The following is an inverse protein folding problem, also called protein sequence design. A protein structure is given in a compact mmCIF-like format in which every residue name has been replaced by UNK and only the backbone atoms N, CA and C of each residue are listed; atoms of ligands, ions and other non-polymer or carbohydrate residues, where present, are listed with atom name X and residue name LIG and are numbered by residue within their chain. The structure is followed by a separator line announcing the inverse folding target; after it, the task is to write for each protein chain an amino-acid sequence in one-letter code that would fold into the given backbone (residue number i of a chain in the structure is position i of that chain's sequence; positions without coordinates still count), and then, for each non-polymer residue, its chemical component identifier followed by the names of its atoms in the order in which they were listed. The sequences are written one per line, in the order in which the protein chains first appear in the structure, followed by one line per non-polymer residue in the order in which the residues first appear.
data_IF_439988679404
#
_entry.id   IF_439988679404
#
_cell.length_a   1.000
_cell.length_b   1.000
_cell.length_c   1.000
_cell.angle_alpha   90.00
_cell.angle_beta   90.00
_cell.angle_gamma   90.00
#
_symmetry.space_group_name_H-M   'P 1'
#
loop_
_entity.id
_entity.type
_entity.pdbx_description
1 polymer ?
#
# COMPACT_ATOMS: atom_id res chain seq x y z
N UNK A 1 -38.09 -18.52 9.27
CA UNK A 1 -36.93 -18.50 9.25
C UNK A 1 -36.34 -19.69 7.63
N UNK A 2 -35.72 -18.56 7.25
CA UNK A 2 -35.10 -19.31 6.07
C UNK A 2 -33.53 -19.93 6.16
N UNK A 3 -33.39 -21.34 6.01
CA UNK A 3 -32.20 -21.68 5.87
C UNK A 3 -31.62 -21.08 5.08
N UNK A 4 -30.98 -20.26 4.95
CA UNK A 4 -30.25 -20.08 3.58
C UNK A 4 -29.24 -21.11 3.80
N UNK A 5 -29.14 -21.51 2.07
CA UNK A 5 -28.49 -22.91 2.41
C UNK A 5 -26.76 -22.97 2.69
N UNK A 6 -25.97 -23.22 4.24
CA UNK A 6 -24.79 -23.59 4.58
C UNK A 6 -24.02 -23.65 3.19
N UNK A 7 -24.19 -24.78 2.39
CA UNK A 7 -23.98 -25.44 1.41
C UNK A 7 -23.73 -24.22 -0.23
N UNK A 8 -24.15 -23.01 0.22
CA UNK A 8 -24.32 -22.52 -0.84
C UNK A 8 -23.14 -21.49 -0.73
N UNK A 9 -22.82 -21.17 0.55
CA UNK A 9 -22.06 -20.07 1.12
C UNK A 9 -20.35 -20.69 1.35
N UNK A 10 -20.68 -22.13 1.21
CA UNK A 10 -19.38 -22.82 1.19
C UNK A 10 -18.99 -22.93 0.06
N UNK A 11 -19.91 -23.38 -1.29
CA UNK A 11 -19.81 -23.38 -2.35
C UNK A 11 -18.98 -22.27 -3.11
N UNK A 12 -19.50 -21.39 -2.75
CA UNK A 12 -19.31 -19.69 -3.29
C UNK A 12 -17.39 -19.74 -2.72
N UNK A 13 -17.49 -19.78 -1.40
CA UNK A 13 -16.27 -20.00 -0.38
C UNK A 13 -14.62 -20.83 -1.46
N UNK A 14 -15.57 -21.77 -1.93
CA UNK A 14 -14.81 -22.76 -1.99
C UNK A 14 -14.76 -22.45 -4.03
N UNK A 15 -15.62 -21.91 -4.82
CA UNK A 15 -15.26 -21.28 -5.72
C UNK A 15 -14.19 -19.67 -5.57
N UNK A 16 -14.26 -19.17 -4.58
CA UNK A 16 -13.28 -18.03 -4.37
C UNK A 16 -12.13 -18.63 -3.68
N UNK A 17 -11.73 -19.94 -3.26
CA UNK A 17 -10.91 -20.74 -2.54
C UNK A 17 -9.77 -21.35 -3.81
N UNK A 18 -10.59 -21.41 -5.23
CA UNK A 18 -9.81 -22.35 -6.29
C UNK A 18 -9.38 -21.45 -6.75
N UNK A 19 -7.45 -21.90 -7.05
CA UNK A 19 -6.38 -21.43 -7.57
C UNK A 19 -6.54 -20.19 -8.76
N UNK A 20 -7.78 -20.59 -9.64
CA UNK A 20 -8.03 -19.51 -10.87
C UNK A 20 -8.28 -17.88 -10.51
N UNK A 21 -8.96 -18.12 -8.85
CA UNK A 21 -9.28 -16.92 -8.13
C UNK A 21 -7.75 -16.35 -7.37
N UNK A 22 -7.14 -17.04 -7.00
CA UNK A 22 -5.67 -16.49 -6.46
C UNK A 22 -4.95 -16.29 -7.49
N UNK A 23 -4.88 -16.78 -8.90
CA UNK A 23 -3.93 -15.43 -9.83
C UNK A 23 -4.80 -14.27 -10.28
N UNK A 24 -6.15 -13.98 -10.16
CA UNK A 24 -7.01 -12.92 -10.17
C UNK A 24 -6.22 -11.76 -9.42
N UNK A 25 -6.56 -12.62 -8.09
CA UNK A 25 -6.67 -11.78 -7.04
C UNK A 25 -4.67 -10.99 -7.13
N UNK A 26 -3.72 -12.06 -7.39
CA UNK A 26 -2.49 -11.58 -7.66
C UNK A 26 -2.24 -10.06 -8.47
N UNK A 27 -3.43 -10.56 -9.69
CA UNK A 27 -3.19 -9.36 -11.31
C UNK A 27 -3.61 -8.50 -10.39
N UNK A 28 -4.95 -8.42 -9.76
CA UNK A 28 -5.26 -7.32 -9.07
C UNK A 28 -4.65 -6.52 -8.19
N UNK A 29 -3.70 -7.31 -7.35
CA UNK A 29 -2.88 -6.45 -5.97
C UNK A 29 -1.80 -5.55 -6.91
N UNK A 30 -1.22 -6.62 -7.89
CA UNK A 30 -0.13 -6.13 -8.74
C UNK A 30 -0.63 -4.84 -9.60
N UNK A 31 -1.27 -4.95 -10.10
CA UNK A 31 -1.99 -3.76 -10.57
C UNK A 31 -2.80 -2.35 -9.78
N UNK A 32 -3.23 -2.48 -8.43
CA UNK A 32 -3.17 -1.61 -7.66
C UNK A 32 -1.60 -1.22 -7.38
N UNK A 33 -0.92 -1.67 -7.67
CA UNK A 33 0.64 -1.47 -6.84
C UNK A 33 1.04 -0.68 -8.48
N UNK A 34 1.18 -0.88 -9.26
CA UNK A 34 1.18 -0.83 -10.48
C UNK A 34 0.69 0.47 -10.79
N UNK A 35 -0.54 0.71 -10.43
CA UNK A 35 -1.67 1.62 -10.01
C UNK A 35 -0.94 3.01 -9.71
N UNK A 36 -0.98 2.73 -8.38
CA UNK A 36 -0.80 3.73 -7.26
C UNK A 36 0.79 3.99 -7.61
N UNK A 37 2.25 3.18 -8.50
CA UNK A 37 3.08 3.80 -8.47
C UNK A 37 3.04 4.66 -9.98
N UNK A 38 1.96 4.67 -10.91
CA UNK A 38 1.95 5.24 -12.31
C UNK A 38 1.30 6.34 -11.45
N UNK A 39 0.42 7.15 -10.77
CA UNK A 39 -0.08 7.99 -9.96
C UNK A 39 0.35 9.06 -9.73
N UNK A 40 1.15 8.13 -8.64
CA UNK A 40 2.49 8.91 -7.56
C UNK A 40 3.19 9.68 -8.75
N UNK A 41 4.04 8.89 -9.82
CA UNK A 41 4.80 9.72 -10.60
C UNK A 41 4.28 10.84 -11.52
N UNK A 42 3.08 10.67 -11.67
CA UNK A 42 2.23 11.86 -12.93
C UNK A 42 2.11 13.05 -11.43
N UNK A 43 1.54 12.55 -10.09
CA UNK A 43 1.32 13.37 -9.24
C UNK A 43 2.30 14.32 -9.39
N UNK A 44 3.82 13.93 -8.87
CA UNK A 44 5.44 14.50 -8.64
C UNK A 44 5.78 15.06 -10.00
N UNK A 45 5.31 14.81 -11.56
CA UNK A 45 5.81 15.47 -12.55
C UNK A 45 4.76 16.75 -12.36
N UNK A 46 3.49 16.85 -12.28
CA UNK A 46 2.25 18.08 -11.93
C UNK A 46 3.19 18.46 -10.72
N UNK A 47 3.77 18.34 -9.69
CA UNK A 47 4.04 19.34 -8.65
C UNK A 47 5.02 19.85 -8.81
N UNK A 48 6.37 19.01 -9.56
CA UNK A 48 7.55 19.55 -10.34
C UNK A 48 7.67 21.04 -11.14
N UNK A 49 6.38 20.60 -11.91
CA UNK A 49 5.44 21.45 -12.94
C UNK A 49 5.60 22.69 -12.60
N UNK A 50 4.46 22.86 -11.24
CA UNK A 50 3.93 23.82 -10.59
C UNK A 50 5.27 24.40 -9.81
N UNK A 51 5.94 23.76 -9.31
CA UNK A 51 7.71 23.90 -9.04
C UNK A 51 8.15 24.90 -9.98
N UNK A 52 7.97 25.11 -11.31
CA UNK A 52 8.40 25.76 -12.22
C UNK A 52 7.92 27.49 -12.47
N UNK A 53 6.50 27.22 -12.21
CA UNK A 53 5.87 28.31 -11.99
C UNK A 53 5.52 29.37 -10.77
N UNK A 54 5.45 28.66 -9.42
CA UNK A 54 5.77 28.96 -8.14
C UNK A 54 6.24 28.18 -7.01
N UNK A 55 7.18 28.57 -6.46
CA UNK A 55 8.26 28.02 -5.47
C UNK A 55 7.34 28.00 -4.32
N UNK A 56 6.60 28.81 -4.14
CA UNK A 56 6.01 29.33 -3.14
C UNK A 56 4.90 28.06 -2.66
N UNK A 57 4.24 27.79 -3.48
CA UNK A 57 2.60 26.88 -3.71
C UNK A 57 3.36 25.85 -3.71
N UNK A 58 4.55 25.40 -4.30
CA UNK A 58 5.28 24.56 -4.37
C UNK A 58 6.07 23.66 -2.97
N UNK A 59 6.30 24.48 -2.22
CA UNK A 59 6.28 24.07 -1.06
C UNK A 59 5.26 23.83 0.04
N UNK A 60 4.46 25.05 0.14
CA UNK A 60 3.37 24.22 0.83
C UNK A 60 2.45 23.25 0.35
N UNK A 61 2.39 23.17 -1.07
CA UNK A 61 1.81 21.35 -1.81
C UNK A 61 2.85 20.47 -0.95
N UNK A 62 3.90 20.61 -0.96
CA UNK A 62 4.90 19.14 -0.83
C UNK A 62 4.79 18.93 0.64
N UNK A 63 4.44 19.92 1.80
CA UNK A 63 4.42 19.93 2.83
C UNK A 63 2.93 19.46 3.46
N UNK A 64 1.78 19.84 2.90
CA UNK A 64 0.73 19.05 3.07
C UNK A 64 0.94 17.00 2.28
N UNK A 65 1.24 17.30 1.02
CA UNK A 65 1.32 16.06 0.34
C UNK A 65 1.91 14.77 0.48
N UNK A 66 3.79 15.33 0.85
CA UNK A 66 4.68 14.58 1.40
C UNK A 66 4.23 13.40 2.75
N UNK A 67 3.34 13.67 3.69
CA UNK A 67 3.27 12.89 4.54
C UNK A 67 2.32 11.93 4.16
N UNK A 68 1.25 11.98 3.56
CA UNK A 68 0.25 11.25 2.55
C UNK A 68 0.50 9.99 1.64
N UNK A 69 1.53 10.91 1.25
CA UNK A 69 2.77 9.89 -0.13
C UNK A 69 3.59 8.82 0.43
N UNK A 70 4.31 9.63 1.47
CA UNK A 70 4.97 9.14 1.97
C UNK A 70 4.75 7.45 2.85
N UNK A 71 3.32 7.96 3.81
CA UNK A 71 2.24 6.60 3.94
C UNK A 71 1.90 5.69 3.43
N UNK A 72 1.51 6.05 1.41
CA UNK A 72 0.78 5.22 0.62
C UNK A 72 2.35 4.61 -0.07
N UNK A 73 3.23 4.60 -0.07
CA UNK A 73 4.53 4.24 -0.35
C UNK A 73 5.07 3.06 0.77
N UNK A 74 5.06 3.32 1.97
CA UNK A 74 5.45 2.70 2.93
C UNK A 74 3.94 1.50 3.08
N UNK A 75 2.43 1.74 2.52
CA UNK A 75 1.43 0.70 2.80
C UNK A 75 2.05 0.01 1.64
N UNK A 76 2.11 0.36 0.39
CA UNK A 76 2.72 -0.62 -0.79
C UNK A 76 3.35 -1.32 -0.61
N UNK A 77 5.07 -1.16 0.10
CA UNK A 77 5.76 -2.05 0.47
C UNK A 77 5.34 -2.95 1.76
N UNK A 78 4.84 -2.53 2.41
CA UNK A 78 4.14 -3.66 3.15
C UNK A 78 3.80 -4.50 2.84
N UNK A 79 2.75 -4.28 1.78
CA UNK A 79 1.74 -5.22 0.85
C UNK A 79 2.39 -6.22 0.39
N UNK A 80 3.21 -5.79 -0.56
CA UNK A 80 4.49 -6.51 -1.20
C UNK A 80 5.20 -7.64 -0.61
N UNK A 81 5.86 -7.10 0.54
CA UNK A 81 6.59 -7.75 1.37
C UNK A 81 5.89 -8.85 1.79
N UNK A 82 4.76 -8.49 2.55
CA UNK A 82 3.51 -9.81 3.16
C UNK A 82 3.34 -10.29 1.94
N UNK A 83 2.82 -9.94 0.73
CA UNK A 83 2.59 -11.10 -0.55
C UNK A 83 3.80 -11.91 -0.54
N UNK A 84 4.84 -11.29 -1.33
CA UNK A 84 5.95 -12.18 -1.04
C UNK A 84 6.32 -13.40 -0.10
N UNK A 85 6.28 -12.97 1.34
CA UNK A 85 6.37 -13.41 2.13
C UNK A 85 5.40 -15.05 2.04
N UNK A 86 4.07 -14.87 1.89
CA UNK A 86 3.09 -15.63 1.94
C UNK A 86 3.35 -16.65 0.95
N UNK A 87 4.12 -15.79 -0.33
CA UNK A 87 4.46 -17.42 -1.45
C UNK A 87 5.37 -18.38 -0.93
N UNK A 88 6.41 -17.78 -0.24
CA UNK A 88 7.88 -18.49 0.16
C UNK A 88 6.95 -19.20 1.22
N UNK A 89 6.84 -18.82 2.80
CA UNK A 89 6.72 -19.12 3.88
C UNK A 89 5.12 -19.29 4.18
N UNK A 90 4.89 -20.47 5.16
CA UNK A 90 3.65 -20.68 5.86
C UNK A 90 3.87 -19.52 7.33
N UNK A 91 4.56 -19.48 7.74
CA UNK A 91 4.73 -18.57 9.17
C UNK A 91 4.31 -16.80 8.84
N UNK A 92 4.09 -16.71 7.74
CA UNK A 92 3.83 -15.46 7.18
C UNK A 92 3.30 -14.56 8.34
N UNK A 93 1.97 -15.31 9.05
CA UNK A 93 1.06 -14.72 9.78
C UNK A 93 1.85 -14.05 11.33
N UNK A 94 2.92 -14.77 11.65
CA UNK A 94 4.09 -14.24 13.03
C UNK A 94 4.97 -13.09 11.89
N UNK A 95 5.14 -13.00 10.67
CA UNK A 95 6.21 -11.92 10.42
C UNK A 95 6.06 -10.40 10.16
N UNK A 96 3.80 -10.92 9.89
CA UNK A 96 3.09 -9.42 9.37
C UNK A 96 3.36 -8.37 10.24
N UNK A 97 3.50 -8.80 11.68
CA UNK A 97 3.17 -7.78 12.59
C UNK A 97 4.47 -7.21 12.93
N UNK A 98 6.24 -7.95 13.23
CA UNK A 98 7.46 -7.21 13.15
C UNK A 98 7.34 -6.32 12.03
N UNK A 99 6.90 -6.54 10.57
CA UNK A 99 7.22 -6.05 9.67
C UNK A 99 6.73 -4.69 9.30
N UNK A 100 5.62 -4.63 9.66
CA UNK A 100 4.47 -3.37 9.99
C UNK A 100 4.91 -2.66 10.97
N UNK A 101 5.56 -3.04 12.08
CA UNK A 101 6.67 -2.21 12.78
C UNK A 101 7.67 -1.47 12.53
N UNK A 102 8.37 -2.25 11.95
CA UNK A 102 9.33 -1.62 11.22
C UNK A 102 9.29 -0.86 10.11
N UNK A 103 8.23 -1.15 9.53
CA UNK A 103 7.79 0.16 8.39
C UNK A 103 7.20 0.82 8.87
N UNK A 104 6.46 1.28 10.14
CA UNK A 104 5.84 2.26 11.21
C UNK A 104 6.92 3.09 11.71
N UNK A 105 8.43 2.87 12.04
CA UNK A 105 9.12 3.28 12.83
C UNK A 105 10.02 4.13 11.28
N UNK A 106 10.17 3.32 10.40
CA UNK A 106 10.35 4.55 9.21
C UNK A 106 9.52 5.15 8.35
N UNK A 107 8.13 5.15 8.60
CA UNK A 107 7.79 6.55 8.34
C UNK A 107 7.43 7.46 9.03
N UNK A 108 7.69 7.03 10.62
CA UNK A 108 7.44 8.01 11.55
C UNK A 108 8.67 8.86 11.59
N UNK A 109 10.18 7.92 11.34
CA UNK A 109 11.33 8.85 11.53
C UNK A 109 11.52 9.17 10.27
N UNK A 110 11.23 9.46 8.88
CA UNK A 110 11.35 9.99 7.73
C UNK A 110 10.01 10.96 8.35
N UNK A 111 9.27 11.22 8.67
CA UNK A 111 8.19 12.44 8.71
C UNK A 111 8.81 13.36 9.84
N UNK A 112 9.98 13.08 11.06
CA UNK A 112 10.04 13.83 11.94
C UNK A 112 11.41 14.28 11.30
N UNK A 113 12.52 13.84 10.35
CA UNK A 113 13.29 14.12 9.77
C UNK A 113 12.72 15.43 8.81
N UNK A 114 11.58 15.34 7.73
CA UNK A 114 11.06 15.98 7.21
C UNK A 114 10.79 17.20 7.47
N UNK A 115 10.04 17.18 9.02
CA UNK A 115 9.51 18.58 9.69
C UNK A 115 10.49 19.06 10.34
N UNK A 116 11.53 18.60 10.10
CA UNK A 116 12.71 19.22 10.88
C UNK A 116 12.63 19.11 12.24
N UNK A 117 12.21 18.07 13.05
CA UNK A 117 11.76 18.05 14.46
C UNK A 117 12.98 17.27 15.11
N UNK A 118 14.06 18.27 15.64
CA UNK A 118 15.52 18.05 16.10
C UNK A 118 14.77 16.49 17.29
N UNK A 119 15.86 15.71 16.73
CA UNK A 119 15.40 14.67 18.13
C UNK A 119 16.85 14.65 19.01
#
# INVERSE_FOLDING_TARGET
MSKINANLITKIRDLFSSDKNAYVRIKLDISKAFFAISASLYFFFYLSTIAWFQVDLFWKLLVWIFPVFLFSIVALAYDLLVYVLSLYSEKTNALKIPILVILWIFYVAVLTIFLGLKF
#
